data_IF_602913215769
#
_entry.id   IF_602913215769
#
_cell.length_a   1.000
_cell.length_b   1.000
_cell.length_c   1.000
_cell.angle_alpha   90.00
_cell.angle_beta   90.00
_cell.angle_gamma   90.00
#
_symmetry.space_group_name_H-M   'P 1'
#
loop_
_entity.id
_entity.type
_entity.pdbx_description
1 polymer ?
#
# COMPACT_ATOMS: atom_id res chain seq x y z
N UNK A 1 -30.79 9.07 11.19
CA UNK A 1 -30.31 8.44 10.31
C UNK A 1 -29.30 9.44 9.43
N UNK A 2 -29.87 9.97 8.73
CA UNK A 2 -29.20 11.48 8.02
C UNK A 2 -28.45 13.07 8.72
N UNK A 3 -28.63 12.24 10.22
CA UNK A 3 -28.36 14.17 11.06
C UNK A 3 -26.55 13.58 11.34
N UNK A 4 -26.35 12.34 10.71
CA UNK A 4 -24.73 12.56 11.14
C UNK A 4 -23.71 12.87 9.86
N UNK A 5 -24.20 12.96 8.95
CA UNK A 5 -23.16 13.80 8.09
C UNK A 5 -23.43 14.39 7.05
N UNK A 6 -23.49 15.97 7.97
CA UNK A 6 -24.20 17.00 7.05
C UNK A 6 -23.21 17.25 6.22
N UNK A 7 -23.75 17.38 5.12
CA UNK A 7 -23.14 18.21 3.94
C UNK A 7 -22.20 16.63 3.06
N UNK A 8 -22.97 15.60 3.05
CA UNK A 8 -21.94 15.00 1.34
C UNK A 8 -22.10 15.94 0.12
N UNK A 9 -22.82 16.91 -0.14
CA UNK A 9 -22.65 17.38 -1.30
C UNK A 9 -22.13 18.91 -0.97
N UNK A 10 -21.15 19.10 -0.76
CA UNK A 10 -20.49 20.15 -0.31
C UNK A 10 -19.00 20.07 0.34
N UNK A 11 -18.53 18.53 0.42
CA UNK A 11 -16.89 18.24 0.50
C UNK A 11 -16.67 17.85 -0.84
N UNK A 12 -16.97 18.03 -1.80
CA UNK A 12 -16.80 17.87 -2.81
C UNK A 12 -16.56 19.19 -3.96
N UNK A 13 -15.96 19.96 -2.76
CA UNK A 13 -15.87 21.24 -3.84
C UNK A 13 -14.11 21.79 -3.63
N UNK A 14 -13.47 20.90 -4.71
CA UNK A 14 -11.66 21.37 -4.51
C UNK A 14 -12.04 21.38 -5.81
N UNK A 15 -11.13 22.71 -6.45
CA UNK A 15 -10.76 23.15 -7.63
C UNK A 15 -10.52 22.53 -8.62
N UNK A 16 -11.01 21.97 -9.77
CA UNK A 16 -10.85 21.02 -10.43
C UNK A 16 -10.59 21.56 -12.09
N UNK A 17 -10.50 22.99 -12.10
CA UNK A 17 -9.59 23.87 -13.18
C UNK A 17 -7.98 23.60 -13.60
N UNK A 18 -7.96 23.16 -14.80
CA UNK A 18 -6.59 22.36 -15.30
C UNK A 18 -5.96 23.73 -15.24
N UNK A 19 -4.54 23.93 -15.19
CA UNK A 19 -3.93 25.10 -15.27
C UNK A 19 -2.92 24.83 -16.70
N UNK A 20 -2.41 25.53 -17.54
CA UNK A 20 -1.38 25.00 -18.46
C UNK A 20 -0.34 24.49 -17.91
N UNK A 21 0.38 24.44 -16.82
CA UNK A 21 1.33 24.00 -16.36
C UNK A 21 1.19 22.57 -16.03
N UNK A 22 0.21 22.16 -15.19
CA UNK A 22 -0.70 20.97 -15.10
C UNK A 22 -1.15 20.17 -16.10
N UNK A 23 -1.63 20.73 -17.14
CA UNK A 23 -1.79 20.38 -18.38
C UNK A 23 -0.90 19.19 -19.03
N UNK A 24 0.68 20.21 -19.33
CA UNK A 24 2.16 20.28 -19.31
C UNK A 24 2.64 18.93 -18.85
N UNK A 25 2.27 19.05 -17.16
CA UNK A 25 2.66 17.98 -16.42
C UNK A 25 2.14 16.51 -17.28
N UNK A 26 0.66 16.74 -17.44
CA UNK A 26 -0.09 15.37 -17.16
C UNK A 26 0.51 14.62 -18.21
N UNK A 27 0.47 15.44 -20.24
CA UNK A 27 1.41 14.99 -20.83
C UNK A 27 2.65 14.47 -20.63
N UNK A 28 3.32 15.16 -19.89
CA UNK A 28 4.91 14.68 -19.69
C UNK A 28 4.61 13.58 -18.73
N UNK A 29 3.46 12.91 -18.06
CA UNK A 29 3.27 11.68 -17.56
C UNK A 29 3.23 10.64 -18.47
N UNK A 30 2.39 11.02 -19.14
CA UNK A 30 1.20 10.34 -20.16
C UNK A 30 2.97 9.61 -21.01
N UNK A 31 3.39 10.60 -21.80
CA UNK A 31 4.54 10.55 -22.89
C UNK A 31 5.66 9.80 -22.10
N UNK A 32 5.91 10.46 -20.68
CA UNK A 32 6.84 9.38 -20.20
C UNK A 32 6.89 8.14 -19.95
N UNK A 33 5.63 7.72 -19.33
CA UNK A 33 5.18 6.31 -19.34
C UNK A 33 4.95 5.65 -20.41
N UNK A 34 4.88 6.15 -21.60
CA UNK A 34 4.57 5.71 -22.85
C UNK A 34 6.35 4.55 -23.23
N UNK A 35 6.92 5.95 -23.49
CA UNK A 35 8.59 6.00 -23.91
C UNK A 35 9.11 4.70 -22.70
N UNK A 36 9.06 5.42 -21.70
CA UNK A 36 9.59 4.44 -20.28
C UNK A 36 9.08 3.05 -20.72
N UNK A 37 7.90 2.70 -20.24
CA UNK A 37 7.33 1.09 -21.27
C UNK A 37 8.26 0.90 -21.94
N UNK A 38 8.33 1.78 -23.44
CA UNK A 38 8.88 0.80 -24.83
C UNK A 38 10.12 0.77 -24.08
N UNK A 39 10.88 1.37 -23.61
CA UNK A 39 12.48 1.28 -23.10
C UNK A 39 12.42 -0.02 -21.74
N UNK A 40 11.97 0.11 -21.47
CA UNK A 40 11.70 -1.11 -20.31
C UNK A 40 11.59 -2.71 -20.80
N UNK A 41 10.72 -3.02 -22.20
CA UNK A 41 10.38 -3.80 -22.71
C UNK A 41 11.71 -4.90 -23.62
N UNK A 42 13.05 -3.70 -23.26
CA UNK A 42 14.29 -4.62 -24.01
C UNK A 42 14.87 -5.23 -22.78
N UNK A 43 14.36 -5.24 -21.76
CA UNK A 43 14.73 -5.78 -20.25
C UNK A 43 14.16 -7.02 -19.54
N UNK A 44 12.73 -7.00 -19.75
CA UNK A 44 12.09 -7.87 -18.73
C UNK A 44 10.96 -7.85 -20.12
N UNK A 45 10.72 -9.30 -20.11
CA UNK A 45 8.83 -9.74 -20.76
C UNK A 45 7.63 -9.37 -19.66
N UNK A 46 7.17 -9.34 -21.19
CA UNK A 46 5.53 -9.41 -20.41
C UNK A 46 5.70 -8.36 -19.68
N UNK A 47 6.11 -6.77 -19.88
CA UNK A 47 6.23 -5.71 -19.59
C UNK A 47 4.73 -5.25 -19.50
N UNK A 48 3.86 -5.50 -19.50
CA UNK A 48 1.90 -4.48 -20.04
C UNK A 48 1.95 -5.26 -18.64
N UNK A 49 2.07 -6.39 -18.36
CA UNK A 49 1.63 -7.52 -17.10
C UNK A 49 2.08 -7.22 -15.91
N UNK A 50 3.48 -6.94 -15.93
CA UNK A 50 4.15 -6.48 -14.78
C UNK A 50 3.94 -4.81 -14.86
N UNK A 51 3.45 -4.17 -15.27
CA UNK A 51 3.26 -3.01 -15.58
C UNK A 51 1.43 -2.90 -14.68
N UNK A 52 0.73 -3.70 -15.23
CA UNK A 52 -0.50 -4.01 -14.62
C UNK A 52 -0.44 -4.23 -13.17
N UNK A 53 0.29 -5.00 -13.10
CA UNK A 53 0.48 -5.68 -11.08
C UNK A 53 0.96 -4.41 -10.33
N UNK A 54 1.84 -4.18 -10.99
CA UNK A 54 2.61 -2.66 -10.26
C UNK A 54 1.41 -1.84 -9.94
N UNK A 55 0.78 -1.04 -11.20
CA UNK A 55 -0.58 -0.42 -10.87
C UNK A 55 -1.27 -1.11 -10.16
N UNK A 56 -1.72 -2.09 -9.88
CA UNK A 56 -2.89 -2.58 -9.13
C UNK A 56 -2.86 -2.52 -8.06
N UNK A 57 -1.24 -2.51 -7.51
CA UNK A 57 -0.80 -2.28 -6.03
C UNK A 57 -0.52 -1.01 -5.64
N UNK A 58 -0.20 0.18 -6.68
CA UNK A 58 0.03 1.49 -6.18
C UNK A 58 -1.44 1.82 -6.42
N UNK A 59 -2.60 1.12 -7.03
CA UNK A 59 -3.77 1.96 -7.17
C UNK A 59 -4.35 1.02 -5.77
N UNK A 60 -4.81 -0.18 -5.16
CA UNK A 60 -4.59 -0.66 -3.91
C UNK A 60 -3.84 0.47 -2.75
N UNK A 61 -2.94 1.23 -2.95
CA UNK A 61 -2.46 1.94 -1.85
C UNK A 61 -3.18 3.27 -2.12
N UNK A 62 -2.94 4.17 -3.38
CA UNK A 62 -3.71 5.25 -3.63
C UNK A 62 -5.37 5.73 -2.79
N UNK A 63 -6.14 4.41 -3.03
CA UNK A 63 -7.67 4.56 -3.06
C UNK A 63 -7.50 4.34 -1.35
N UNK A 64 -6.40 3.59 -0.61
CA UNK A 64 -6.61 3.23 1.11
C UNK A 64 -6.47 4.34 1.42
N UNK A 65 -5.05 5.27 0.94
CA UNK A 65 -4.59 6.64 1.40
C UNK A 65 -5.15 7.53 0.99
N UNK A 66 -6.29 7.76 0.16
CA UNK A 66 -6.76 8.85 0.17
C UNK A 66 -7.03 9.38 1.27
N UNK A 67 -7.94 9.56 2.11
CA UNK A 67 -7.55 10.27 3.57
C UNK A 67 -6.27 11.45 3.64
N UNK A 68 -5.30 10.55 3.39
CA UNK A 68 -3.99 11.54 3.45
C UNK A 68 -3.17 12.54 2.72
N UNK A 69 -4.37 12.73 1.46
CA UNK A 69 -3.78 13.56 0.69
C UNK A 69 -4.85 14.15 -0.68
N UNK A 70 -4.85 15.34 -0.84
CA UNK A 70 -6.24 15.73 -1.73
C UNK A 70 -5.03 16.50 -2.90
N UNK A 71 -5.51 15.68 -3.83
CA UNK A 71 -5.01 16.44 -5.45
C UNK A 71 -5.67 17.10 -5.97
N UNK A 72 -5.57 18.50 -6.39
CA UNK A 72 -6.07 19.40 -6.89
C UNK A 72 -6.01 20.27 -8.75
N UNK A 73 -6.51 20.50 -9.09
CA UNK A 73 -6.07 21.14 -10.52
C UNK A 73 -5.91 20.31 -11.82
N UNK A 74 -6.32 18.54 -11.69
CA UNK A 74 -5.73 17.93 -12.80
C UNK A 74 -6.83 17.86 -13.74
N UNK A 75 -8.00 18.53 -13.45
CA UNK A 75 -9.21 18.17 -14.74
C UNK A 75 -9.98 17.56 -14.18
N UNK A 76 -11.36 17.25 -14.35
CA UNK A 76 -12.13 16.11 -13.99
C UNK A 76 -11.92 14.97 -14.50
N UNK A 77 -11.12 15.07 -15.85
CA UNK A 77 -10.78 13.41 -16.87
C UNK A 77 -9.51 12.93 -15.64
N UNK A 78 -8.81 13.31 -15.06
CA UNK A 78 -7.29 12.75 -13.87
C UNK A 78 -8.20 11.86 -12.66
N UNK A 79 -9.29 11.91 -12.28
CA UNK A 79 -9.55 11.45 -11.09
C UNK A 79 -10.14 10.22 -11.47
N UNK A 80 -10.25 8.90 -10.68
CA UNK A 80 -11.14 7.96 -10.88
C UNK A 80 -11.81 7.65 -9.35
N UNK A 81 -11.33 8.19 -8.59
CA UNK A 81 -12.50 7.59 -7.14
C UNK A 81 -11.95 9.37 -6.62
N UNK A 82 -12.92 10.07 -5.91
CA UNK A 82 -12.31 11.01 -5.32
C UNK A 82 -11.24 11.87 -5.40
N UNK A 83 -10.15 11.85 -5.05
CA UNK A 83 -8.96 12.18 -5.37
C UNK A 83 -7.64 11.39 -5.47
N UNK A 84 -8.20 10.22 -6.40
CA UNK A 84 -7.34 9.26 -6.73
C UNK A 84 -7.34 9.51 -8.09
N UNK A 85 -6.12 9.92 -8.40
CA UNK A 85 -5.58 10.37 -9.79
C UNK A 85 -5.12 9.16 -10.71
N UNK A 86 -5.29 8.73 -11.96
CA UNK A 86 -4.82 7.98 -12.62
C UNK A 86 -3.31 8.22 -13.21
N UNK A 87 -3.56 9.47 -13.73
CA UNK A 87 -2.26 10.04 -14.07
C UNK A 87 -1.16 10.16 -13.15
N UNK A 88 -1.34 9.92 -12.53
CA UNK A 88 -0.47 10.28 -10.93
C UNK A 88 -0.10 8.46 -10.42
N UNK A 89 -0.95 7.77 -10.45
CA UNK A 89 -0.99 6.64 -10.36
C UNK A 89 -0.08 5.69 -11.57
N UNK A 90 -0.03 5.83 -12.87
CA UNK A 90 0.61 6.02 -13.76
C UNK A 90 1.89 6.33 -13.97
N UNK A 91 2.28 7.38 -13.14
CA UNK A 91 3.52 8.00 -13.15
C UNK A 91 4.04 7.14 -12.19
N UNK A 92 3.69 6.92 -10.66
CA UNK A 92 4.34 5.81 -9.67
C UNK A 92 4.40 4.56 -10.25
N UNK A 93 4.07 4.25 -11.16
CA UNK A 93 3.68 2.71 -11.26
C UNK A 93 4.73 2.62 -12.11
N UNK A 94 5.25 3.35 -13.22
CA UNK A 94 6.45 3.52 -14.08
C UNK A 94 7.57 3.52 -13.57
N UNK A 95 7.63 4.15 -12.34
CA UNK A 95 8.47 4.93 -11.76
C UNK A 95 9.13 3.33 -11.01
N UNK A 96 8.06 2.52 -10.45
CA UNK A 96 8.29 1.60 -9.23
C UNK A 96 8.97 0.47 -10.48
N UNK A 97 8.08 0.28 -11.23
CA UNK A 97 8.56 -0.88 -12.30
C UNK A 97 9.76 -0.73 -12.86
N UNK A 98 10.02 0.64 -13.68
CA UNK A 98 11.63 1.28 -13.64
C UNK A 98 12.72 0.74 -13.38
N UNK A 99 12.35 1.23 -11.53
CA UNK A 99 13.60 0.91 -10.95
C UNK A 99 13.83 -0.40 -10.46
N UNK A 100 12.61 -1.15 -10.31
CA UNK A 100 12.56 -2.57 -10.23
C UNK A 100 13.94 -3.30 -11.38
N UNK A 101 13.26 -3.07 -12.16
CA UNK A 101 13.43 -3.12 -13.54
C UNK A 101 15.40 -3.61 -13.67
N UNK A 102 15.44 -2.57 -13.49
CA UNK A 102 16.84 -1.64 -13.62
C UNK A 102 17.85 -1.86 -12.86
N UNK A 103 17.17 -1.90 -11.94
CA UNK A 103 17.92 -2.75 -10.57
C UNK A 103 18.19 -3.88 -10.51
N UNK A 104 17.20 -4.94 -11.04
CA UNK A 104 17.49 -6.54 -11.34
C UNK A 104 18.55 -6.22 -12.27
N UNK A 105 18.49 -5.60 -13.21
CA UNK A 105 19.56 -5.85 -14.62
C UNK A 105 20.54 -5.62 -14.07
N UNK A 106 21.12 -4.14 -13.50
CA UNK A 106 22.51 -3.70 -13.18
C UNK A 106 22.68 -4.02 -11.84
N UNK A 107 22.33 -4.88 -11.15
CA UNK A 107 22.33 -5.61 -9.66
C UNK A 107 22.24 -7.05 -9.56
N UNK A 108 22.12 -7.63 -10.74
CA UNK A 108 22.01 -8.99 -11.07
C UNK A 108 21.80 -9.73 -10.22
N UNK A 109 23.57 -9.72 -9.90
CA UNK A 109 24.53 -10.50 -8.90
C UNK A 109 24.36 -10.59 -7.40
N UNK A 110 23.78 -9.40 -7.19
CA UNK A 110 23.22 -9.22 -5.38
C UNK A 110 21.94 -10.06 -5.06
N UNK A 111 22.15 -10.46 -3.39
CA UNK A 111 21.17 -11.05 -3.56
C UNK A 111 19.97 -10.10 -2.92
N UNK A 112 18.70 -11.40 -3.21
CA UNK A 112 17.56 -11.16 -3.34
C UNK A 112 16.93 -9.50 -2.27
N UNK A 113 17.88 -9.67 -1.04
CA UNK A 113 17.62 -8.85 -0.02
C UNK A 113 18.42 -7.09 -0.23
N UNK A 114 19.87 -7.55 -0.74
CA UNK A 114 19.91 -6.40 -1.23
C UNK A 114 19.57 -5.61 -2.56
N UNK A 115 19.40 -6.50 -3.25
CA UNK A 115 18.40 -5.57 -4.56
C UNK A 115 17.31 -4.79 -4.25
N UNK A 116 16.59 -5.81 -2.99
CA UNK A 116 15.05 -4.79 -2.28
C UNK A 116 15.21 -3.57 -1.71
N UNK A 117 16.94 -3.82 -0.94
CA UNK A 117 16.85 -2.36 -0.45
C UNK A 117 17.70 -1.42 -1.18
N UNK A 118 18.11 -2.17 -2.40
CA UNK A 118 18.71 -1.02 -3.88
C UNK A 118 17.48 -0.14 -4.08
N UNK A 119 16.26 -1.32 -4.61
CA UNK A 119 14.71 -0.35 -5.15
C UNK A 119 14.19 0.63 -3.63
N UNK A 120 14.18 0.20 -2.59
CA UNK A 120 13.31 1.69 -1.88
C UNK A 120 14.55 2.57 -1.76
N UNK A 121 16.37 2.52 -1.80
CA UNK A 121 16.49 3.50 -1.62
C UNK A 121 16.48 4.39 -2.91
N UNK A 122 16.80 3.86 -4.04
CA UNK A 122 16.63 5.26 -5.43
C UNK A 122 14.81 5.53 -5.77
N UNK A 123 14.14 4.64 -5.35
CA UNK A 123 12.66 4.78 -4.74
C UNK A 123 12.64 6.14 -3.99
N UNK A 124 13.23 6.17 -2.73
CA UNK A 124 13.00 7.12 -2.05
C UNK A 124 13.53 8.47 -2.54
N UNK A 125 14.82 8.36 -2.80
CA UNK A 125 15.11 9.46 -3.85
C UNK A 125 14.08 9.78 -5.00
N UNK A 126 13.58 9.17 -5.72
CA UNK A 126 12.98 9.63 -6.84
C UNK A 126 11.60 10.11 -6.31
N UNK A 127 10.65 9.58 -5.53
CA UNK A 127 9.70 10.09 -5.22
C UNK A 127 9.50 11.32 -4.50
N UNK A 128 10.95 11.61 -3.35
CA UNK A 128 10.48 12.99 -3.20
C UNK A 128 11.27 13.91 -3.81
N UNK A 129 11.71 13.69 -4.95
CA UNK A 129 12.07 14.62 -5.98
C UNK A 129 10.59 14.98 -6.84
N UNK A 130 10.15 13.58 -6.77
CA UNK A 130 8.62 13.54 -7.94
C UNK A 130 7.39 14.32 -6.84
N UNK A 131 7.56 14.03 -5.89
CA UNK A 131 6.63 14.56 -5.01
C UNK A 131 6.64 15.94 -4.62
N UNK A 132 7.66 16.05 -4.47
CA UNK A 132 8.13 17.70 -4.10
C UNK A 132 7.71 18.42 -5.53
N UNK A 133 7.81 18.09 -6.62
CA UNK A 133 7.50 18.56 -7.80
C UNK A 133 6.26 18.36 -7.52
N UNK A 134 4.99 17.88 -7.36
CA UNK A 134 3.95 17.86 -7.66
C UNK A 134 2.85 18.47 -6.52
N UNK A 135 3.89 18.47 -5.02
CA UNK A 135 3.05 19.80 -3.97
C UNK A 135 3.52 21.08 -4.93
N UNK A 136 4.83 21.41 -5.21
CA UNK A 136 5.14 22.63 -5.83
C UNK A 136 4.26 23.47 -6.84
N UNK A 137 4.06 22.25 -7.90
CA UNK A 137 2.82 22.45 -8.63
C UNK A 137 1.19 22.93 -8.23
N UNK A 138 1.18 22.26 -7.01
CA UNK A 138 0.14 22.64 -6.02
C UNK A 138 -1.08 21.66 -7.00
N UNK A 139 -0.54 20.47 -7.32
CA UNK A 139 -1.20 19.32 -7.61
C UNK A 139 -1.68 18.39 -6.25
N UNK A 140 -0.61 18.31 -5.02
CA UNK A 140 -0.96 17.81 -4.34
C UNK A 140 -0.72 18.26 -2.60
N UNK A 141 -1.62 18.02 -2.11
CA UNK A 141 -1.67 18.78 -0.50
C UNK A 141 -1.88 18.00 0.38
N UNK A 142 -0.88 17.66 1.79
CA UNK A 142 -1.28 16.69 2.77
C UNK A 142 -2.74 17.15 3.54
N UNK A 143 -3.44 15.74 4.23
CA UNK A 143 -4.45 16.28 5.22
C UNK A 143 -3.77 17.01 6.52
N UNK A 144 -4.92 17.83 7.07
CA UNK A 144 -4.07 18.21 8.65
C UNK A 144 -4.00 17.02 9.28
N UNK A 145 -3.94 15.54 9.56
CA UNK A 145 -3.98 14.88 10.41
C UNK A 145 -2.49 14.41 9.88
N UNK A 146 -2.30 14.17 8.60
CA UNK A 146 -0.52 14.04 7.74
C UNK A 146 0.57 15.12 8.60
N UNK A 147 -0.19 16.37 8.53
CA UNK A 147 0.69 17.46 8.45
C UNK A 147 1.00 17.76 10.14
N UNK A 148 -0.27 17.34 10.93
CA UNK A 148 0.20 17.31 12.52
C UNK A 148 1.14 16.18 13.18
N UNK A 149 1.36 15.38 12.14
CA UNK A 149 2.35 14.48 12.17
C UNK A 149 3.73 14.89 12.05
N UNK A 150 3.83 16.02 10.70
CA UNK A 150 4.95 15.98 10.27
C UNK A 150 5.61 17.59 11.02
N UNK A 151 6.49 17.41 11.77
CA UNK A 151 6.95 18.74 12.55
C UNK A 151 8.53 18.87 11.95
N UNK A 152 9.31 18.57 11.23
CA UNK A 152 10.48 18.56 10.52
C UNK A 152 10.50 19.17 9.49
N UNK A 153 12.20 19.81 9.19
CA UNK A 153 11.99 20.59 8.43
C UNK A 153 11.60 19.96 6.79
N UNK A 154 11.54 20.93 5.90
CA UNK A 154 11.18 20.56 4.47
C UNK A 154 12.32 20.70 3.80
N UNK A 155 12.52 19.22 2.52
CA UNK A 155 13.77 19.15 1.98
C UNK A 155 12.34 19.23 0.37
N UNK A 156 12.88 20.12 -0.60
CA UNK A 156 12.52 20.23 -2.15
C UNK A 156 10.76 20.40 -1.48
N UNK A 157 10.26 21.13 -0.39
CA UNK A 157 9.01 21.27 -0.08
C UNK A 157 8.16 20.09 0.88
N UNK A 158 9.24 19.18 0.63
CA UNK A 158 8.63 17.83 1.30
C UNK A 158 8.89 17.92 2.61
N UNK A 159 8.12 17.72 3.98
CA UNK A 159 8.59 17.05 5.39
C UNK A 159 9.45 15.66 5.18
N UNK A 160 10.57 15.59 5.57
CA UNK A 160 11.73 15.00 6.21
C UNK A 160 10.73 13.65 6.88
N UNK A 161 9.89 13.53 7.28
CA UNK A 161 9.36 12.59 7.73
C UNK A 161 8.64 11.89 6.61
N UNK A 162 8.24 12.05 5.50
CA UNK A 162 8.18 11.35 4.06
C UNK A 162 9.39 10.22 4.08
N UNK A 163 10.89 10.70 4.75
CA UNK A 163 12.00 9.40 4.34
C UNK A 163 11.50 8.08 4.92
N UNK A 164 10.28 8.16 6.61
CA UNK A 164 9.93 7.21 6.88
C UNK A 164 8.68 6.36 6.01
N UNK A 165 8.10 7.47 5.72
CA UNK A 165 6.44 6.70 5.30
C UNK A 165 6.66 6.12 3.71
N UNK A 166 7.53 6.66 2.56
CA UNK A 166 7.81 6.10 1.67
C UNK A 166 8.79 5.11 1.59
N UNK A 167 9.63 4.84 2.06
CA UNK A 167 10.09 3.13 2.14
C UNK A 167 9.19 2.00 2.62
N UNK A 168 8.39 2.26 3.38
CA UNK A 168 7.36 1.93 4.41
C UNK A 168 6.22 1.39 3.23
N UNK A 169 5.96 2.55 2.12
CA UNK A 169 4.60 1.90 1.21
C UNK A 169 5.14 1.30 -0.06
N UNK A 170 6.70 1.66 -0.69
CA UNK A 170 7.52 1.28 -1.29
C UNK A 170 7.60 -0.24 -1.31
N UNK A 171 8.15 -1.05 0.24
CA UNK A 171 8.23 -2.14 0.78
C UNK A 171 6.72 -2.80 0.60
N UNK A 172 5.70 -2.17 0.82
CA UNK A 172 4.74 -3.06 0.36
C UNK A 172 3.84 -3.19 -0.93
N UNK A 173 4.26 -2.57 -1.66
CA UNK A 173 3.77 -1.84 -3.28
C UNK A 173 5.44 -2.69 -4.18
N UNK A 174 5.99 -2.69 -3.88
CA UNK A 174 7.37 -3.50 -4.28
C UNK A 174 6.97 -5.26 -3.88
N UNK A 175 7.28 -5.34 -3.03
CA UNK A 175 6.58 -7.16 -2.45
C UNK A 175 4.80 -7.15 -3.38
N UNK A 176 4.22 -6.63 -3.47
CA UNK A 176 3.29 -6.93 -3.79
C UNK A 176 3.18 -7.48 -5.86
N UNK A 177 3.91 -6.31 -5.90
CA UNK A 177 4.67 -6.76 -7.57
C UNK A 177 5.13 -7.99 -7.62
N UNK A 178 6.59 -8.44 -6.94
CA UNK A 178 7.22 -9.44 -6.99
C UNK A 178 7.15 -10.66 -6.42
N UNK A 179 5.64 -10.38 -5.72
CA UNK A 179 5.22 -11.80 -5.23
C UNK A 179 4.08 -12.34 -6.44
N UNK A 180 3.31 -11.32 -7.13
CA UNK A 180 2.48 -11.79 -8.22
C UNK A 180 3.68 -12.37 -9.59
N UNK A 181 4.83 -11.50 -9.82
CA UNK A 181 5.75 -11.90 -10.84
C UNK A 181 5.82 -13.05 -10.56
N UNK A 182 6.13 -13.73 -9.39
CA UNK A 182 6.30 -15.79 -9.30
C UNK A 182 5.36 -16.05 -10.39
N UNK A 183 4.31 -15.59 -9.79
CA UNK A 183 3.18 -16.10 -10.62
C UNK A 183 2.58 -16.20 -12.40
N UNK A 184 3.44 -14.98 -12.21
CA UNK A 184 3.64 -14.44 -13.82
C UNK A 184 4.50 -15.11 -14.72
N UNK A 185 5.38 -15.76 -14.15
CA UNK A 185 6.89 -16.47 -14.39
C UNK A 185 7.07 -18.00 -14.61
N UNK A 186 5.30 -18.48 -14.30
CA UNK A 186 5.13 -20.09 -13.56
C UNK A 186 6.61 -20.42 -12.79
N UNK A 187 7.21 -19.44 -11.82
CA UNK A 187 8.27 -19.61 -10.78
C UNK A 187 8.09 -21.17 -10.17
N UNK A 188 9.03 -22.06 -10.07
CA UNK A 188 8.66 -23.04 -9.06
C UNK A 188 8.87 -22.98 -7.75
N UNK A 189 8.07 -23.06 -7.09
CA UNK A 189 7.95 -22.37 -5.99
C UNK A 189 7.92 -24.03 -5.10
N UNK A 190 9.26 -24.38 -4.19
CA UNK A 190 9.22 -25.76 -3.86
C UNK A 190 8.27 -25.53 -2.68
N UNK A 191 7.29 -26.97 -2.18
CA UNK A 191 6.83 -27.01 -1.13
C UNK A 191 7.68 -27.12 -0.17
N UNK A 192 7.84 -26.20 0.89
CA UNK A 192 8.38 -26.20 2.15
C UNK A 192 7.63 -27.02 3.57
N UNK A 193 8.76 -28.31 3.62
CA UNK A 193 7.71 -29.80 4.24
C UNK A 193 8.35 -28.83 6.07
N UNK A 194 9.24 -28.08 6.08
CA UNK A 194 9.25 -27.36 7.95
C UNK A 194 9.72 -26.19 7.85
N UNK A 195 8.34 -25.45 7.89
CA UNK A 195 8.56 -23.68 8.23
C UNK A 195 9.02 -23.58 9.13
N UNK A 196 10.01 -22.72 9.38
CA UNK A 196 10.06 -21.93 10.62
C UNK A 196 9.51 -20.76 11.43
N UNK A 197 8.78 -21.76 12.03
CA UNK A 197 7.65 -20.49 12.70
C UNK A 197 8.01 -19.52 13.28
N UNK A 198 9.13 -19.16 14.03
CA UNK A 198 9.70 -18.30 14.51
C UNK A 198 9.87 -17.11 13.59
N UNK A 199 10.57 -17.45 12.63
CA UNK A 199 11.43 -16.47 10.97
C UNK A 199 9.84 -15.99 10.39
N UNK A 200 8.69 -16.68 9.79
CA UNK A 200 7.37 -16.61 9.42
C UNK A 200 6.62 -15.44 10.15
N UNK A 201 6.32 -15.72 11.86
CA UNK A 201 5.71 -15.44 12.90
C UNK A 201 6.85 -13.48 12.59
N UNK A 202 7.64 -13.63 12.57
CA UNK A 202 8.84 -12.22 12.67
C UNK A 202 8.47 -11.03 11.64
N UNK A 203 8.25 -11.68 10.28
CA UNK A 203 7.95 -11.43 8.79
C UNK A 203 6.96 -11.07 8.97
N UNK A 204 5.90 -11.40 9.61
CA UNK A 204 4.29 -11.05 9.82
C UNK A 204 3.94 -9.93 10.72
N UNK A 205 4.98 -10.00 12.04
CA UNK A 205 5.10 -8.73 12.59
C UNK A 205 5.76 -7.58 11.90
N UNK A 206 7.15 -7.83 11.00
CA UNK A 206 7.06 -6.24 10.14
C UNK A 206 6.11 -6.26 9.21
N UNK A 207 5.32 -7.15 8.54
CA UNK A 207 4.51 -6.82 7.59
C UNK A 207 3.28 -5.74 8.22
N UNK A 208 2.52 -6.33 9.28
CA UNK A 208 1.89 -5.71 9.74
C UNK A 208 1.73 -4.44 10.90
N UNK A 209 3.28 -4.38 11.08
CA UNK A 209 3.69 -2.94 11.84
C UNK A 209 3.70 -1.95 10.38
N UNK A 210 4.24 -2.34 9.50
CA UNK A 210 4.62 -1.48 8.28
C UNK A 210 3.12 -0.58 8.12
N UNK A 211 2.19 -1.84 8.23
CA UNK A 211 1.10 -1.55 7.74
C UNK A 211 0.17 -0.18 8.61
N UNK A 212 0.59 -0.97 10.02
CA UNK A 212 -0.03 0.44 11.23
C UNK A 212 0.78 1.81 11.04
N UNK A 213 2.03 1.55 11.02
CA UNK A 213 2.67 2.24 11.15
C UNK A 213 2.10 3.46 9.88
N UNK A 214 1.84 3.08 8.37
CA UNK A 214 1.58 3.80 7.08
C UNK A 214 0.11 4.03 7.40
N UNK A 215 -0.86 3.74 7.87
CA UNK A 215 -2.47 4.13 8.27
C UNK A 215 -2.67 5.22 9.20
N UNK A 216 -1.32 5.26 10.41
CA UNK A 216 -1.19 6.11 11.54
C UNK A 216 -2.05 7.37 11.35
N UNK A 217 -1.97 8.13 10.02
CA UNK A 217 -2.35 9.72 10.73
C UNK A 217 -3.90 9.60 10.13
N UNK A 218 -4.61 8.37 9.75
CA UNK A 218 -5.99 8.14 9.49
C UNK A 218 -6.46 7.56 10.24
N UNK A 219 -6.38 7.36 11.17
CA UNK A 219 -6.19 6.33 12.32
C UNK A 219 -5.97 5.86 13.98
N UNK A 220 -6.88 6.87 14.63
CA UNK A 220 -6.55 7.36 16.13
C UNK A 220 -6.74 5.65 16.92
N UNK A 221 -5.94 4.76 17.33
CA UNK A 221 -6.06 4.28 18.51
C UNK A 221 -6.59 4.70 19.94
N UNK A 222 -7.65 4.44 20.06
CA UNK A 222 -7.49 5.17 21.61
C UNK A 222 -8.07 4.04 22.55
N UNK A 223 -8.39 4.40 24.06
CA UNK A 223 -9.38 3.98 24.88
C UNK A 223 -8.52 2.23 25.53
N UNK A 224 -7.16 2.22 25.18
CA UNK A 224 -6.22 1.07 25.39
C UNK A 224 -5.39 1.39 26.61
N UNK A 225 -5.18 0.30 27.42
CA UNK A 225 -4.20 1.04 27.96
C UNK A 225 -3.00 1.48 27.91
N UNK A 226 -2.52 2.78 28.71
CA UNK A 226 -1.36 3.42 28.01
C UNK A 226 0.16 2.86 28.09
N UNK A 227 0.43 1.65 28.53
CA UNK A 227 1.52 0.87 28.15
C UNK A 227 1.29 0.31 27.03
N UNK A 228 0.47 -0.14 26.51
CA UNK A 228 0.06 -0.92 25.14
C UNK A 228 0.67 0.06 23.94
N UNK A 229 1.01 1.57 24.02
CA UNK A 229 1.35 2.09 22.53
C UNK A 229 2.86 1.99 22.66
N UNK A 230 3.22 1.51 21.17
CA UNK A 230 4.51 1.48 21.20
C UNK A 230 5.31 2.98 20.66
N UNK A 231 4.10 3.15 18.98
CA UNK A 231 4.52 4.88 18.71
C UNK A 231 3.46 5.42 18.38
N UNK A 232 3.26 6.61 18.68
CA UNK A 232 2.01 7.68 19.01
C UNK A 232 0.91 6.62 19.29
N UNK A 233 0.05 6.49 18.58
CA UNK A 233 -1.21 5.56 18.58
C UNK A 233 -1.15 4.12 18.29
N UNK A 234 -0.28 3.71 17.35
CA UNK A 234 0.17 2.44 17.01
C UNK A 234 0.17 1.45 18.88
N UNK A 235 -0.84 0.59 18.96
CA UNK A 235 -0.65 -0.39 20.40
C UNK A 235 -0.31 -1.91 19.89
N UNK A 236 0.73 -2.04 20.33
CA UNK A 236 1.08 -3.56 20.39
C UNK A 236 0.30 -4.52 20.83
N UNK A 237 -1.17 -4.40 21.43
CA UNK A 237 -2.17 -5.42 21.74
C UNK A 237 -3.15 -5.69 20.05
N UNK A 238 -3.40 -4.62 20.00
CA UNK A 238 -4.32 -4.17 18.06
C UNK A 238 -3.39 -4.66 17.51
N UNK A 239 -1.74 -4.38 17.43
CA UNK A 239 -0.90 -5.22 16.41
C UNK A 239 -0.76 -6.78 16.03
N UNK A 240 -0.48 -6.90 17.65
CA UNK A 240 -0.33 -8.26 18.32
C UNK A 240 -1.20 -9.19 17.35
N UNK A 241 -2.63 -8.60 18.36
CA UNK A 241 -4.10 -9.56 17.29
C UNK A 241 -3.97 -9.73 15.93
N UNK A 242 -3.63 -8.70 15.29
CA UNK A 242 -3.17 -8.40 13.59
C UNK A 242 -2.48 -9.54 13.37
N UNK A 243 -1.21 -9.43 14.10
CA UNK A 243 -0.50 -10.49 13.65
C UNK A 243 -0.48 -12.20 13.93
N UNK A 244 -1.26 -12.13 15.23
CA UNK A 244 -1.76 -13.39 15.21
C UNK A 244 -2.84 -13.97 14.48
N UNK A 245 -3.66 -13.01 13.59
CA UNK A 245 -4.63 -14.33 12.80
C UNK A 245 -3.77 -14.23 11.59
N UNK A 246 -3.27 -13.13 11.12
CA UNK A 246 -2.90 -12.88 9.84
C UNK A 246 -1.55 -14.48 9.52
N UNK A 247 -0.74 -14.39 10.78
CA UNK A 247 0.24 -15.62 10.97
C UNK A 247 -0.23 -16.78 11.14
N UNK A 248 -1.09 -17.27 11.73
CA UNK A 248 -2.39 -18.64 11.98
C UNK A 248 -2.88 -18.78 10.67
N UNK A 249 -3.53 -17.96 9.93
CA UNK A 249 -4.51 -18.21 8.69
C UNK A 249 -3.46 -18.56 7.58
N UNK A 250 -2.23 -17.85 7.78
CA UNK A 250 -0.87 -18.76 5.99
C UNK A 250 -0.55 -19.53 7.05
N UNK A 251 -0.33 -19.87 8.05
CA UNK A 251 0.08 -21.38 8.40
C UNK A 251 -0.55 -22.22 8.03
N UNK A 252 -2.21 -22.43 8.31
CA UNK A 252 -2.92 -23.11 8.24
C UNK A 252 -3.76 -23.02 7.08
N UNK A 253 -3.55 -22.49 6.21
CA UNK A 253 -4.11 -22.34 4.62
C UNK A 253 -2.97 -23.14 4.22
N UNK A 254 -1.46 -22.53 4.31
CA UNK A 254 -0.74 -23.57 3.49
C UNK A 254 -0.46 -25.00 4.12
N UNK A 255 -1.00 -25.22 5.19
CA UNK A 255 -0.62 -26.51 5.47
C UNK A 255 -2.28 -27.54 4.83
N UNK A 256 -3.62 -26.43 4.91
CA UNK A 256 -4.09 -27.31 4.16
C UNK A 256 -4.25 -27.26 2.73
N UNK A 257 -3.91 -26.78 2.05
CA UNK A 257 -3.71 -26.14 0.75
C UNK A 257 -2.28 -26.26 -0.55
N UNK A 258 -1.87 -27.23 0.44
CA UNK A 258 -0.08 -27.38 -0.09
C UNK A 258 -0.31 -27.51 -1.89
N UNK A 259 -1.47 -28.33 -2.15
CA UNK A 259 -1.37 -28.68 -3.33
C UNK A 259 -2.18 -27.84 -4.29
N UNK A 260 -2.58 -26.43 -3.82
CA UNK A 260 -3.30 -25.58 -4.70
C UNK A 260 -2.23 -24.73 -4.98
N UNK A 261 -2.40 -23.89 -6.22
CA UNK A 261 -1.49 -22.94 -7.11
C UNK A 261 -1.64 -21.69 -6.15
N UNK A 262 -0.62 -20.43 -6.15
CA UNK A 262 -0.62 -19.71 -5.40
C UNK A 262 -1.84 -18.73 -5.27
N UNK A 263 -2.15 -18.80 -6.65
CA UNK A 263 -3.88 -17.61 -6.66
C UNK A 263 -4.89 -17.77 -5.86
N UNK A 264 -5.30 -19.68 -6.07
CA UNK A 264 -6.09 -19.85 -5.14
C UNK A 264 -5.73 -19.79 -3.60
N UNK A 265 -4.35 -20.00 -2.98
CA UNK A 265 -4.08 -20.08 -2.22
C UNK A 265 -4.20 -18.51 -1.47
N UNK A 266 -3.82 -17.29 -1.97
CA UNK A 266 -3.84 -16.02 -1.82
C UNK A 266 -5.09 -15.79 -2.06
N UNK A 267 -6.39 -16.19 -2.57
CA UNK A 267 -7.66 -15.87 -2.24
C UNK A 267 -8.04 -16.37 -1.01
N UNK A 268 -8.02 -17.91 -0.90
CA UNK A 268 -8.46 -18.47 0.65
C UNK A 268 -7.28 -17.46 1.78
N UNK A 269 -6.60 -17.11 1.80
CA UNK A 269 -5.89 -16.12 2.52
C UNK A 269 -6.54 -14.86 3.30
N UNK A 270 -6.88 -14.17 1.88
CA UNK A 270 -7.86 -12.93 1.94
C UNK A 270 -9.32 -12.98 2.38
N UNK A 271 -9.59 -14.38 1.83
CA UNK A 271 -11.41 -14.46 2.45
C UNK A 271 -10.79 -15.13 3.89
N UNK A 272 -10.27 -15.79 4.53
CA UNK A 272 -10.03 -16.36 5.40
C UNK A 272 -9.88 -15.27 6.38
N UNK A 273 -8.78 -14.31 6.25
CA UNK A 273 -8.59 -13.04 7.18
C UNK A 273 -9.09 -12.12 7.11
N UNK A 274 -9.96 -11.37 5.90
CA UNK A 274 -11.10 -10.80 5.45
C UNK A 274 -12.39 -10.75 6.14
N UNK A 275 -12.89 -12.27 6.78
CA UNK A 275 -14.18 -12.88 7.72
C UNK A 275 -13.61 -12.76 9.22
N UNK A 276 -12.50 -13.08 9.72
CA UNK A 276 -12.13 -12.89 10.85
C UNK A 276 -11.68 -11.21 10.91
N UNK A 277 -11.37 -10.46 10.25
CA UNK A 277 -10.66 -8.80 11.04
C UNK A 277 -11.98 -8.23 10.74
N UNK A 278 -12.81 -8.10 9.59
CA UNK A 278 -14.02 -7.38 9.80
C UNK A 278 -14.54 -7.50 10.78
N UNK A 279 -15.72 -8.48 11.59
CA UNK A 279 -16.06 -8.34 12.44
C UNK A 279 -15.53 -7.48 13.87
N UNK A 280 -13.92 -8.32 13.63
CA UNK A 280 -12.73 -7.55 14.92
C UNK A 280 -12.84 -6.23 14.74
N UNK A 281 -12.70 -5.42 13.54
CA UNK A 281 -12.68 -4.00 13.24
C UNK A 281 -13.88 -3.69 13.25
N UNK A 282 -14.79 -3.51 13.33
CA UNK A 282 -16.10 -3.93 13.64
C UNK A 282 -16.32 -3.28 15.39
N UNK A 283 -16.00 -4.58 16.07
CA UNK A 283 -15.98 -4.18 17.18
C UNK A 283 -15.02 -3.16 18.14
N UNK A 284 -13.80 -3.13 17.57
CA UNK A 284 -12.77 -1.83 17.75
C UNK A 284 -12.97 -0.73 17.16
N UNK A 285 -14.49 -0.40 16.14
CA UNK A 285 -14.91 0.87 16.18
C UNK A 285 -16.09 0.85 16.77
N UNK A 286 -17.02 0.02 16.96
CA UNK A 286 -18.24 0.43 18.07
C UNK A 286 -17.65 0.89 19.29
N UNK A 287 -16.38 0.25 19.85
CA UNK A 287 -16.15 0.25 21.60
C UNK A 287 -14.84 1.28 21.47
N UNK A 288 -15.50 2.47 20.30
CA UNK A 288 -13.95 3.40 20.22
C UNK A 288 -12.63 3.39 20.66
N UNK A 289 -12.34 1.58 20.09
CA UNK A 289 -11.04 1.75 20.26
C UNK A 289 -9.69 2.03 18.92
N UNK A 290 -10.94 2.06 18.17
CA UNK A 290 -10.32 2.62 16.59
C UNK A 290 -11.49 3.55 15.95
N UNK A 291 -10.73 5.03 15.92
CA UNK A 291 -11.63 6.19 15.42
C UNK A 291 -10.85 6.73 14.09
N UNK A 292 -11.25 6.84 12.87
CA UNK A 292 -11.23 7.27 11.86
C UNK A 292 -10.73 9.30 12.10
N UNK A 293 -9.97 9.50 11.50
CA UNK A 293 -9.68 10.63 11.58
C UNK A 293 -10.51 11.53 10.70
N UNK A 294 -10.91 12.94 10.88
CA UNK A 294 -11.99 14.14 10.16
C UNK A 294 -11.83 13.66 8.92
N UNK A 295 -10.71 13.68 8.08
CA UNK A 295 -10.43 13.31 6.44
C UNK A 295 -11.07 12.40 6.07
N UNK A 296 -10.64 11.50 6.65
CA UNK A 296 -10.89 9.92 6.43
C UNK A 296 -12.39 9.81 6.51
N UNK A 297 -13.02 10.09 7.75
CA UNK A 297 -14.95 10.21 7.65
C UNK A 297 -15.58 11.26 6.91
N UNK A 298 -14.94 12.37 6.38
CA UNK A 298 -15.58 12.91 4.72
C UNK A 298 -15.35 12.78 4.29
N UNK A 299 -14.96 11.81 3.64
CA UNK A 299 -14.47 10.81 2.54
C UNK A 299 -15.37 9.55 2.51
N UNK A 300 -16.23 9.11 3.56
CA UNK A 300 -17.29 8.55 3.66
C UNK A 300 -18.38 8.60 2.85
N UNK A 301 -19.16 7.77 2.11
CA UNK A 301 -20.26 7.91 1.56
C UNK A 301 -21.96 8.01 2.42
N UNK A 302 -21.29 7.33 4.36
CA UNK A 302 -22.23 7.68 4.58
C UNK A 302 -23.34 6.10 4.81
N UNK A 303 -22.88 5.19 3.68
CA UNK A 303 -23.45 4.02 3.72
C UNK A 303 -22.42 2.72 4.50
N UNK A 304 -23.42 2.20 5.53
CA UNK A 304 -22.90 0.81 6.56
C UNK A 304 -22.48 -0.02 5.98
N UNK A 305 -21.95 -1.19 6.29
CA UNK A 305 -22.66 -2.93 6.24
C UNK A 305 -23.63 -2.98 6.78
N UNK A 306 -24.72 -4.16 6.16
CA UNK A 306 -26.03 -4.34 6.97
C UNK A 306 -25.45 -5.27 8.37
N UNK A 307 -24.65 -6.10 8.33
CA UNK A 307 -23.94 -7.04 9.79
C UNK A 307 -23.12 -6.42 10.67
N UNK A 308 -22.53 -5.57 10.02
CA UNK A 308 -21.28 -5.15 10.87
C UNK A 308 -20.92 -3.20 11.15
N UNK A 309 -22.41 -3.03 10.87
CA UNK A 309 -22.59 -1.54 10.86
C UNK A 309 -21.01 -0.63 10.61
N UNK A 310 -20.29 -1.18 9.55
CA UNK A 310 -19.25 -0.64 9.37
C UNK A 310 -18.94 0.33 8.12
N UNK A 311 -18.50 1.23 8.34
CA UNK A 311 -18.94 2.17 6.88
C UNK A 311 -17.67 1.54 5.79
N UNK A 312 -18.97 1.47 4.29
CA UNK A 312 -18.85 0.24 3.47
C UNK A 312 -16.84 0.75 2.77
N UNK A 313 -16.45 2.25 3.03
CA UNK A 313 -15.26 2.20 2.73
C UNK A 313 -14.51 1.62 3.28
N UNK A 314 -14.33 1.27 4.75
CA UNK A 314 -13.36 0.33 5.80
C UNK A 314 -13.74 -1.12 5.77
N UNK A 315 -14.78 -1.21 5.10
CA UNK A 315 -15.02 -3.03 4.50
C UNK A 315 -14.25 -3.21 3.56
N UNK A 316 -14.21 -2.19 2.18
CA UNK A 316 -13.30 -2.73 1.10
C UNK A 316 -12.13 -2.07 1.46
N UNK A 317 -11.91 -1.30 2.12
CA UNK A 317 -10.67 -1.05 2.55
C UNK A 317 -9.65 -2.17 2.83
N UNK A 318 -10.06 -3.32 3.95
CA UNK A 318 -9.90 -4.78 4.02
C UNK A 318 -9.08 -5.26 3.69
N UNK A 319 -9.45 -5.61 2.94
CA UNK A 319 -9.45 -6.95 1.81
C UNK A 319 -7.90 -6.41 0.80
N UNK A 320 -8.05 -4.94 0.52
CA UNK A 320 -7.15 -3.75 0.05
C UNK A 320 -5.84 -3.79 0.68
N UNK A 321 -5.85 -3.92 1.97
CA UNK A 321 -4.82 -3.63 2.38
C UNK A 321 -3.84 -4.86 2.95
N UNK A 322 -5.07 -6.09 3.27
CA UNK A 322 -4.64 -7.02 3.51
C UNK A 322 -3.90 -8.18 2.49
N UNK A 323 -4.05 -7.50 1.01
CA UNK A 323 -3.68 -8.20 -0.19
C UNK A 323 -2.09 -7.18 -0.02
N UNK A 324 -1.90 -6.10 0.23
CA UNK A 324 -0.59 -5.71 0.23
C UNK A 324 0.51 -6.72 1.47
N UNK A 325 -0.05 -6.66 2.90
CA UNK A 325 0.52 -7.49 3.83
C UNK A 325 0.64 -8.71 3.87
N UNK A 326 -0.33 -9.32 3.37
CA UNK A 326 -0.31 -10.92 2.64
C UNK A 326 0.75 -11.03 1.60
N UNK A 327 0.92 -10.27 0.58
CA UNK A 327 1.77 -10.78 -0.73
C UNK A 327 3.33 -10.18 0.13
N UNK A 328 3.37 -8.86 0.86
CA UNK A 328 4.83 -8.77 1.65
C UNK A 328 5.04 -9.66 2.36
N UNK A 329 4.55 -10.24 3.11
CA UNK A 329 5.13 -11.74 4.05
C UNK A 329 5.32 -13.03 3.56
N UNK A 330 4.47 -13.09 2.42
CA UNK A 330 4.55 -14.49 0.90
C UNK A 330 5.53 -14.25 0.50
N UNK A 331 5.71 -12.75 -0.36
CA UNK A 331 7.19 -13.05 -1.02
C UNK A 331 8.39 -13.48 0.05
N UNK A 332 8.64 -12.37 1.53
CA UNK A 332 10.12 -12.74 2.07
C UNK A 332 9.94 -13.98 2.45
N UNK A 333 9.19 -14.95 2.90
CA UNK A 333 8.79 -16.12 3.57
C UNK A 333 9.57 -16.69 2.13
N UNK A 334 8.87 -16.69 1.21
CA UNK A 334 9.26 -17.56 0.02
C UNK A 334 10.71 -17.50 -0.31
N UNK A 335 11.35 -16.04 -0.33
CA UNK A 335 13.12 -15.81 -0.41
C UNK A 335 13.45 -16.53 0.76
N UNK A 336 13.17 -16.40 1.76
CA UNK A 336 13.87 -16.76 2.85
C UNK A 336 14.23 -18.36 2.57
N UNK A 337 12.97 -19.31 2.52
CA UNK A 337 12.76 -20.38 2.79
C UNK A 337 12.75 -21.17 1.25
N UNK A 338 13.33 -20.43 0.43
CA UNK A 338 13.59 -21.31 -1.09
C UNK A 338 14.94 -20.69 -1.88
N UNK A 339 16.16 -21.11 -0.88
CA UNK A 339 17.52 -20.05 -1.41
C UNK A 339 17.85 -20.38 -2.97
N UNK A 340 17.06 -21.66 -3.22
CA UNK A 340 17.73 -22.29 -4.56
C UNK A 340 17.15 -21.34 -5.70
N UNK A 341 16.81 -20.56 -5.95
CA UNK A 341 16.46 -19.44 -6.82
C UNK A 341 17.94 -18.04 -6.59
N UNK A 342 18.61 -18.23 -5.67
CA UNK A 342 19.81 -17.25 -4.97
C UNK A 342 20.95 -17.37 -5.80
N UNK A 343 21.04 -19.09 -6.81
CA UNK A 343 22.11 -19.76 -7.40
C UNK A 343 22.65 -19.50 -8.71
N UNK A 344 21.43 -19.30 -8.69
CA UNK A 344 21.44 -19.38 -10.64
C UNK A 344 21.50 -18.14 -11.43
#
# INVERSE_FOLDING_TARGET
MFEKYPNLLTSCAFDKTATGPIIAFEIFILVGTIAALFILRRFTDKVWQRYAIVAAGVLIFEFFTTPMWNNHNMGPWAYVYQDVSWILMLGWSTLVLGTVVLVDHFLAQMRVWQRFVAYLVVLTILVIFFEGLVINLGIRTYSPEVQAVFWGPKIFGVNIEVLYYVPVFMALVISFYKYWSLSLDDALIAPVKKRHWLGSFVISLLGVFLFELMIEPMVINANLPAWSYIYHDVSFLMTGLWVLIIWLTLYAVDRLLINFGLVTRFLVYLGVIGVLVLPIEAWFIHNGYRLYGPSATANFTGFETIFTNVPVEVAFAVPLYLALVITFIRFWEINLENPFENEI
#
